data_IF_928581877404
#
_entry.id   IF_928581877404
#
_cell.length_a   1.000
_cell.length_b   1.000
_cell.length_c   1.000
_cell.angle_alpha   90.00
_cell.angle_beta   90.00
_cell.angle_gamma   90.00
#
_symmetry.space_group_name_H-M   'P 1'
#
loop_
_entity.id
_entity.type
_entity.pdbx_description
1 polymer ?
#
# COMPACT_ATOMS: atom_id res chain seq x y z
N UNK A 1 -50.68 -0.24 -7.25
CA UNK A 1 -50.59 -1.51 -8.08
C UNK A 1 -51.05 -2.31 -7.42
N UNK A 2 -52.22 -3.08 -7.84
CA UNK A 2 -53.81 -3.96 -6.89
C UNK A 2 -52.80 -5.36 -7.20
N UNK A 3 -52.47 -5.69 -6.34
CA UNK A 3 -52.02 -6.98 -5.62
C UNK A 3 -53.00 -8.40 -6.01
N UNK A 4 -52.62 -9.12 -6.97
CA UNK A 4 -53.65 -10.24 -7.22
C UNK A 4 -53.95 -10.65 -6.30
N UNK A 5 -55.15 -11.24 -6.00
CA UNK A 5 -56.01 -11.97 -5.09
C UNK A 5 -55.80 -13.69 -5.08
N UNK A 6 -54.91 -14.19 -4.46
CA UNK A 6 -54.94 -15.30 -4.39
C UNK A 6 -56.37 -16.28 -3.71
N UNK A 7 -56.47 -17.32 -4.06
CA UNK A 7 -57.72 -18.29 -3.38
C UNK A 7 -57.11 -18.61 -1.85
N UNK A 8 -57.94 -17.91 -0.89
CA UNK A 8 -57.05 -18.51 0.55
C UNK A 8 -57.52 -19.96 0.64
N UNK A 9 -56.67 -20.33 1.89
CA UNK A 9 -57.23 -21.79 2.11
C UNK A 9 -58.34 -22.07 3.10
N UNK A 10 -59.41 -22.62 3.15
CA UNK A 10 -60.94 -22.37 3.69
C UNK A 10 -60.13 -23.12 4.90
N UNK A 11 -60.89 -22.22 5.82
CA UNK A 11 -60.60 -22.98 7.32
C UNK A 11 -61.64 -23.53 7.61
N UNK A 12 -62.78 -23.34 7.30
CA UNK A 12 -64.66 -24.45 7.81
C UNK A 12 -64.17 -25.64 7.17
N UNK A 13 -63.53 -26.10 6.27
CA UNK A 13 -63.23 -27.23 5.77
C UNK A 13 -61.60 -28.18 6.25
N UNK A 14 -61.62 -27.56 7.44
CA UNK A 14 -60.68 -27.92 7.94
C UNK A 14 -60.80 -28.95 9.05
N UNK A 15 -61.75 -29.04 9.26
CA UNK A 15 -62.81 -30.66 10.20
C UNK A 15 -62.60 -31.66 9.13
N UNK A 16 -63.03 -31.53 7.36
CA UNK A 16 -63.56 -32.01 6.87
C UNK A 16 -62.20 -33.19 6.29
N UNK A 17 -61.04 -32.79 6.21
CA UNK A 17 -59.68 -32.83 5.89
C UNK A 17 -59.81 -33.49 4.76
N UNK A 18 -60.62 -33.56 3.27
CA UNK A 18 -60.52 -33.74 2.26
C UNK A 18 -59.31 -33.94 1.48
N UNK A 19 -59.17 -34.34 0.55
CA UNK A 19 -57.81 -35.33 0.10
C UNK A 19 -57.71 -33.88 -1.04
N UNK A 20 -58.27 -33.09 -1.37
CA UNK A 20 -58.75 -32.04 -2.24
C UNK A 20 -57.89 -30.54 -0.91
N UNK A 21 -58.48 -30.63 0.01
CA UNK A 21 -58.00 -29.63 0.91
C UNK A 21 -56.41 -30.02 1.62
N UNK A 22 -56.07 -31.19 1.69
CA UNK A 22 -54.70 -31.37 1.81
C UNK A 22 -53.62 -31.10 0.67
N UNK A 23 -54.53 -31.81 -0.98
CA UNK A 23 -53.30 -31.39 -1.91
C UNK A 23 -52.77 -29.94 -1.50
N UNK A 24 -54.24 -28.69 -1.51
CA UNK A 24 -54.46 -27.47 -1.76
C UNK A 24 -53.01 -27.24 -0.20
N UNK A 25 -53.23 -27.39 0.37
CA UNK A 25 -52.29 -27.09 1.79
C UNK A 25 -50.79 -27.73 1.48
N UNK A 26 -50.72 -28.43 0.74
CA UNK A 26 -49.82 -29.21 0.46
C UNK A 26 -48.78 -27.92 -1.04
N UNK A 27 -49.77 -27.15 -1.47
CA UNK A 27 -49.01 -26.44 -2.49
C UNK A 27 -48.75 -25.14 -1.57
N UNK A 28 -49.51 -24.76 -0.81
CA UNK A 28 -49.34 -24.00 0.20
C UNK A 28 -48.10 -24.14 0.94
N UNK A 29 -47.84 -25.38 1.02
CA UNK A 29 -46.67 -25.17 1.99
C UNK A 29 -44.91 -25.56 1.33
N UNK A 30 -45.36 -25.79 0.33
CA UNK A 30 -43.65 -25.79 -0.62
C UNK A 30 -44.10 -24.51 -1.26
N UNK A 31 -44.68 -23.73 -1.39
CA UNK A 31 -44.29 -22.15 -1.74
C UNK A 31 -44.13 -21.21 -0.19
N UNK A 32 -44.38 -21.85 0.43
CA UNK A 32 -43.49 -21.43 1.78
C UNK A 32 -42.06 -21.91 2.01
N UNK A 33 -41.99 -22.71 1.43
CA UNK A 33 -40.55 -23.73 1.52
C UNK A 33 -39.59 -22.96 0.31
N UNK A 34 -40.30 -22.62 -0.64
CA UNK A 34 -39.74 -22.03 -1.34
C UNK A 34 -38.82 -20.60 -1.03
N UNK A 35 -40.39 -20.20 -0.50
CA UNK A 35 -40.17 -18.63 -0.23
C UNK A 35 -38.74 -18.10 1.08
N UNK A 36 -38.44 -19.78 1.52
CA UNK A 36 -37.23 -19.93 2.67
C UNK A 36 -36.02 -19.73 1.94
N UNK A 37 -36.00 -20.70 1.16
CA UNK A 37 -34.97 -20.76 0.02
C UNK A 37 -34.69 -19.65 -0.13
N UNK A 38 -35.32 -18.70 -1.21
CA UNK A 38 -35.21 -17.55 -1.35
C UNK A 38 -35.05 -16.38 -0.85
N UNK A 39 -35.75 -16.28 0.32
CA UNK A 39 -35.63 -15.09 0.99
C UNK A 39 -33.95 -15.52 2.28
N UNK A 40 -33.35 -16.78 2.46
CA UNK A 40 -31.95 -16.92 3.13
C UNK A 40 -31.17 -16.88 1.85
N UNK A 41 -31.14 -16.73 0.65
CA UNK A 41 -30.44 -16.65 -0.16
C UNK A 41 -29.78 -15.21 -0.48
N UNK A 42 -31.41 -13.95 -0.35
CA UNK A 42 -31.28 -12.66 -0.67
C UNK A 42 -30.40 -12.05 0.77
N UNK A 43 -31.29 -12.80 1.96
CA UNK A 43 -30.37 -12.59 3.02
C UNK A 43 -28.81 -12.55 3.01
N UNK A 44 -28.05 -13.86 2.63
CA UNK A 44 -26.95 -13.91 2.30
C UNK A 44 -26.07 -13.18 1.51
N UNK A 45 -26.76 -12.98 0.45
CA UNK A 45 -26.19 -11.79 -1.10
C UNK A 45 -26.27 -10.11 0.29
N UNK A 46 -27.18 -10.09 0.93
CA UNK A 46 -27.74 -8.80 1.13
C UNK A 46 -26.28 -8.38 2.74
N UNK A 47 -25.98 -9.46 3.52
CA UNK A 47 -24.94 -9.85 3.91
C UNK A 47 -23.61 -9.64 3.66
N UNK A 48 -23.48 -10.13 2.21
CA UNK A 48 -22.39 -9.85 1.73
C UNK A 48 -21.82 -8.84 0.94
N UNK A 49 -23.30 -7.90 0.34
CA UNK A 49 -23.06 -6.66 -0.09
C UNK A 49 -22.46 -5.41 1.62
N UNK A 50 -23.25 -5.72 2.70
CA UNK A 50 -22.64 -4.87 3.83
C UNK A 50 -21.52 -5.01 3.80
N UNK A 51 -20.87 -6.45 4.35
CA UNK A 51 -19.03 -6.85 4.55
C UNK A 51 -18.30 -6.48 3.35
N UNK A 52 -19.08 -6.42 1.66
CA UNK A 52 -17.78 -5.56 1.31
C UNK A 52 -17.63 -4.59 1.45
N UNK A 53 -18.90 -3.24 1.96
CA UNK A 53 -18.56 -1.96 2.14
C UNK A 53 -17.94 -2.02 3.39
N UNK A 54 -17.82 -2.54 4.57
CA UNK A 54 -17.14 -2.76 5.73
C UNK A 54 -15.60 -2.82 5.40
N UNK A 55 -15.36 -3.78 4.37
CA UNK A 55 -14.18 -4.37 3.44
C UNK A 55 -13.31 -3.23 2.97
N UNK A 56 -13.98 -1.83 2.01
CA UNK A 56 -13.84 -1.08 1.37
C UNK A 56 -13.97 0.19 2.46
N UNK A 57 -14.50 0.53 3.20
CA UNK A 57 -13.86 1.43 4.48
C UNK A 57 -12.48 0.56 5.14
N UNK A 58 -12.26 -0.33 5.46
CA UNK A 58 -11.38 -0.64 6.07
C UNK A 58 -9.55 -0.43 4.99
N UNK A 59 -10.30 -0.23 3.44
CA UNK A 59 -8.77 -0.42 2.96
C UNK A 59 -8.84 1.40 2.67
N UNK A 60 -9.96 2.13 2.91
CA UNK A 60 -10.04 3.53 2.38
C UNK A 60 -9.27 4.12 3.88
N UNK A 61 -9.89 3.33 4.89
CA UNK A 61 -8.94 4.06 6.50
C UNK A 61 -7.18 3.48 6.17
N UNK A 62 -6.71 2.27 5.41
CA UNK A 62 -5.48 2.19 5.19
C UNK A 62 -4.57 2.87 4.21
N UNK A 63 -5.57 3.38 3.23
CA UNK A 63 -5.01 4.16 2.27
C UNK A 63 -4.24 5.70 2.93
N UNK A 64 -5.28 6.51 3.71
CA UNK A 64 -5.32 7.54 4.58
C UNK A 64 -4.26 7.66 5.46
N UNK A 65 -4.07 6.55 6.55
CA UNK A 65 -2.99 6.13 7.13
C UNK A 65 -1.82 6.17 6.80
N UNK A 66 -1.85 4.84 5.50
CA UNK A 66 -0.11 5.41 4.35
C UNK A 66 0.57 6.62 4.19
N UNK A 67 -0.85 7.54 3.26
CA UNK A 67 -0.60 8.65 2.98
C UNK A 67 0.07 9.51 4.09
N UNK A 68 -0.84 9.56 5.39
CA UNK A 68 -0.18 10.28 6.38
C UNK A 68 1.39 9.94 6.74
N UNK A 69 2.06 8.84 6.25
CA UNK A 69 3.40 8.14 7.10
C UNK A 69 4.19 8.73 6.12
N UNK A 70 4.33 9.20 4.93
CA UNK A 70 4.99 9.90 4.21
C UNK A 70 5.53 11.31 5.17
N UNK A 71 5.05 12.12 5.83
CA UNK A 71 5.28 13.40 6.82
C UNK A 71 6.45 13.02 7.53
N UNK A 72 6.50 11.84 8.28
CA UNK A 72 7.82 11.23 8.79
C UNK A 72 8.76 10.20 8.63
N UNK A 73 8.56 10.39 7.57
CA UNK A 73 9.68 9.57 6.56
C UNK A 73 10.71 11.19 6.60
N UNK A 74 11.97 10.20 6.82
CA UNK A 74 13.61 11.60 6.27
C UNK A 74 13.70 10.63 5.32
N UNK A 75 13.92 12.03 4.05
CA UNK A 75 14.88 11.56 2.97
C UNK A 75 16.24 12.36 2.40
N UNK A 76 16.98 11.39 1.88
CA UNK A 76 18.75 12.04 1.99
C UNK A 76 19.12 13.08 1.26
N UNK A 77 18.09 13.70 0.23
CA UNK A 77 18.13 14.41 -0.51
C UNK A 77 17.20 15.35 -0.29
N UNK A 78 15.97 15.29 -0.09
CA UNK A 78 14.91 15.88 0.28
C UNK A 78 14.35 16.17 1.34
N UNK A 79 14.84 17.25 1.80
CA UNK A 79 14.93 17.83 3.01
C UNK A 79 13.65 18.64 3.86
N UNK A 80 12.56 18.72 2.81
CA UNK A 80 11.44 19.62 2.69
C UNK A 80 10.37 18.38 3.81
N UNK A 81 10.33 17.94 4.74
CA UNK A 81 9.39 17.41 5.03
C UNK A 81 7.91 17.96 5.38
N UNK A 82 7.86 19.65 5.45
CA UNK A 82 6.74 20.12 5.52
C UNK A 82 6.13 20.55 4.54
N UNK A 83 7.31 20.29 3.19
CA UNK A 83 6.67 20.70 1.83
C UNK A 83 5.23 20.25 1.44
N UNK A 84 5.53 20.78 0.09
CA UNK A 84 3.91 21.20 -0.62
C UNK A 84 3.63 19.03 -1.09
N UNK A 85 4.68 18.58 -1.41
CA UNK A 85 4.23 17.04 -1.46
C UNK A 85 3.57 16.08 -0.26
N UNK A 86 4.28 16.91 1.24
CA UNK A 86 3.64 16.47 2.29
C UNK A 86 2.78 16.88 2.90
N UNK A 87 2.33 18.32 2.57
CA UNK A 87 0.65 18.77 2.79
C UNK A 87 -0.28 18.62 1.65
N UNK A 88 0.10 18.53 0.83
CA UNK A 88 -0.93 17.40 -0.71
C UNK A 88 -0.73 16.41 0.07
N UNK A 89 -0.43 15.37 0.38
CA UNK A 89 -0.42 13.95 1.11
C UNK A 89 -1.10 14.20 1.63
N UNK A 90 -1.14 14.80 2.72
CA UNK A 90 -2.21 15.02 4.36
C UNK A 90 -3.34 15.70 3.58
N UNK A 91 -3.83 16.43 2.29
CA UNK A 91 -5.12 17.17 1.77
C UNK A 91 -5.63 15.64 1.71
N UNK A 92 -4.93 14.69 0.63
CA UNK A 92 -5.42 13.41 0.07
C UNK A 92 -5.72 12.67 0.84
N UNK A 93 -5.21 12.58 1.88
CA UNK A 93 -5.21 11.85 3.06
C UNK A 93 -6.91 11.61 3.97
N UNK A 94 -7.03 13.12 3.99
CA UNK A 94 -8.77 14.24 4.82
C UNK A 94 -9.79 13.38 4.00
N UNK A 95 -9.12 13.88 2.43
CA UNK A 95 -10.52 13.20 1.22
C UNK A 95 -11.12 11.63 1.48
N UNK A 96 -9.98 11.22 1.67
CA UNK A 96 -9.97 9.53 1.73
C UNK A 96 -10.38 9.10 2.99
N UNK A 97 -10.00 9.19 4.35
CA UNK A 97 -10.93 9.68 5.47
C UNK A 97 -12.73 9.80 5.36
N UNK A 98 -13.02 11.02 4.82
CA UNK A 98 -14.03 11.08 4.75
C UNK A 98 -15.03 10.22 3.74
N UNK A 99 -14.57 9.89 2.26
CA UNK A 99 -14.95 8.72 1.79
C UNK A 99 -14.91 7.43 2.74
N UNK A 100 -13.93 7.20 3.43
CA UNK A 100 -14.28 5.45 3.84
C UNK A 100 -15.19 6.10 5.08
N UNK A 101 -15.24 6.97 5.67
CA UNK A 101 -16.82 7.45 6.08
C UNK A 101 -18.20 7.49 5.67
N UNK A 102 -18.35 7.54 4.97
CA UNK A 102 -19.53 7.33 4.26
C UNK A 102 -19.95 5.39 3.87
N UNK A 103 -19.00 5.12 3.40
CA UNK A 103 -19.00 3.72 3.00
C UNK A 103 -19.47 2.86 4.56
N UNK A 104 -19.21 3.26 5.58
CA UNK A 104 -19.33 2.65 6.95
C UNK A 104 -21.03 3.07 7.02
N UNK A 105 -20.94 4.25 6.44
CA UNK A 105 -22.35 4.75 7.09
C UNK A 105 -23.70 4.01 6.35
N UNK A 106 -23.11 3.98 5.12
CA UNK A 106 -24.03 3.24 3.87
C UNK A 106 -23.89 1.76 4.33
N UNK A 107 -22.53 0.93 4.80
CA UNK A 107 -23.19 -0.09 5.11
C UNK A 107 -23.91 -0.76 6.67
N UNK A 108 -24.01 0.21 7.18
CA UNK A 108 -24.64 0.27 8.49
C UNK A 108 -26.42 0.79 8.13
N UNK A 109 -26.70 1.25 7.36
CA UNK A 109 -27.97 1.32 6.67
C UNK A 109 -28.57 0.19 6.02
N UNK A 110 -27.50 0.08 5.05
CA UNK A 110 -28.22 -1.47 4.54
C UNK A 110 -28.08 -2.63 5.73
N UNK A 111 -27.24 -2.81 6.55
CA UNK A 111 -27.27 -3.88 7.86
C UNK A 111 -29.02 -3.27 8.16
N UNK A 112 -29.08 -2.20 8.85
CA UNK A 112 -30.76 -2.36 9.55
C UNK A 112 -31.79 -2.26 8.51
N UNK A 113 -31.65 -1.64 7.34
CA UNK A 113 -32.51 -1.39 6.23
C UNK A 113 -32.69 -2.20 5.60
N UNK A 114 -32.08 -3.34 5.22
CA UNK A 114 -32.16 -4.41 4.37
C UNK A 114 -31.89 -5.67 5.25
N UNK A 115 -30.74 -5.95 5.64
CA UNK A 115 -29.86 -7.20 6.19
C UNK A 115 -30.94 -7.34 7.80
N UNK A 116 -30.90 -6.95 8.52
CA UNK A 116 -32.03 -7.02 9.60
C UNK A 116 -33.55 -7.21 9.39
N UNK A 117 -34.17 -6.61 8.94
CA UNK A 117 -35.65 -7.10 8.34
C UNK A 117 -35.49 -8.53 7.63
N UNK A 118 -34.48 -8.81 6.79
CA UNK A 118 -34.74 -10.23 6.44
C UNK A 118 -34.19 -11.27 7.33
N UNK A 119 -33.35 -10.98 8.43
CA UNK A 119 -32.75 -11.95 9.69
C UNK A 119 -34.37 -12.64 10.16
N UNK A 120 -34.93 -10.81 10.79
CA UNK A 120 -35.94 -11.32 11.66
C UNK A 120 -36.73 -12.30 11.09
N UNK A 121 -37.52 -11.92 9.37
CA UNK A 121 -38.12 -12.73 8.84
C UNK A 121 -37.99 -14.30 9.00
N UNK A 122 -36.89 -14.42 8.40
CA UNK A 122 -36.09 -15.95 8.58
C UNK A 122 -36.51 -16.06 10.04
N UNK A 123 -35.84 -15.77 10.90
CA UNK A 123 -35.82 -16.31 12.18
C UNK A 123 -37.00 -16.23 13.27
N UNK A 124 -38.22 -15.52 12.79
CA UNK A 124 -39.69 -14.82 13.55
C UNK A 124 -40.09 -16.03 12.48
N UNK A 125 -40.47 -15.43 11.39
CA UNK A 125 -42.17 -15.82 11.06
C UNK A 125 -42.01 -16.92 10.34
N UNK A 126 -41.10 -16.88 9.38
CA UNK A 126 -40.60 -18.26 8.82
C UNK A 126 -40.14 -19.53 9.93
N UNK A 127 -39.30 -19.60 11.10
CA UNK A 127 -39.24 -20.85 11.61
C UNK A 127 -40.70 -20.58 12.71
N UNK A 128 -41.20 -19.84 13.22
CA UNK A 128 -42.53 -20.03 13.37
C UNK A 128 -43.71 -21.10 12.64
N UNK A 129 -43.60 -21.05 11.09
CA UNK A 129 -44.35 -21.84 10.27
C UNK A 129 -43.77 -22.94 10.22
N UNK A 130 -42.49 -23.74 10.39
CA UNK A 130 -41.89 -24.77 9.76
C UNK A 130 -42.46 -25.29 11.61
N UNK A 131 -42.10 -24.77 12.53
CA UNK A 131 -42.89 -25.08 13.86
C UNK A 131 -44.17 -25.38 13.70
N UNK A 132 -45.02 -24.53 13.32
CA UNK A 132 -46.67 -25.00 12.72
C UNK A 132 -46.73 -25.98 11.77
N UNK A 133 -45.95 -25.97 10.85
CA UNK A 133 -46.28 -27.29 9.50
C UNK A 133 -45.71 -28.84 10.42
N UNK A 134 -44.79 -29.08 11.99
CA UNK A 134 -44.33 -30.06 12.40
C UNK A 134 -45.89 -30.40 13.14
N UNK A 135 -46.08 -29.10 14.19
CA UNK A 135 -47.27 -29.48 14.91
C UNK A 135 -48.44 -30.01 13.82
N UNK A 136 -48.78 -29.64 13.10
CA UNK A 136 -49.93 -29.91 11.73
C UNK A 136 -49.91 -31.36 11.87
N UNK A 137 -48.29 -31.72 11.15
CA UNK A 137 -47.89 -33.30 10.70
C UNK A 137 -47.99 -34.41 11.78
N UNK A 138 -47.19 -33.88 12.79
CA UNK A 138 -47.71 -34.93 13.88
C UNK A 138 -49.39 -34.48 14.64
N UNK A 139 -49.40 -34.05 14.87
CA UNK A 139 -51.46 -34.06 15.21
C UNK A 139 -52.02 -35.04 14.21
N UNK A 140 -51.60 -34.98 13.01
CA UNK A 140 -52.18 -35.87 11.75
C UNK A 140 -51.93 -37.45 11.98
N UNK A 141 -50.58 -37.49 12.22
CA UNK A 141 -50.49 -39.31 12.74
C UNK A 141 -50.77 -39.40 14.12
N UNK A 142 -50.94 -38.82 14.94
CA UNK A 142 -51.08 -38.98 16.11
C UNK A 142 -52.76 -39.39 16.02
N UNK A 143 -53.75 -38.84 15.18
CA UNK A 143 -55.07 -38.96 14.91
C UNK A 143 -55.26 -40.07 13.84
N UNK A 144 -54.31 -40.72 12.88
CA UNK A 144 -54.46 -41.78 12.55
C UNK A 144 -54.26 -43.30 12.77
N UNK A 145 -53.32 -42.95 13.94
CA UNK A 145 -52.90 -44.09 14.98
C UNK A 145 -54.14 -44.27 15.97
N UNK A 146 -54.88 -43.22 16.45
CA UNK A 146 -55.81 -43.52 16.83
C UNK A 146 -56.98 -44.14 16.85
N UNK A 147 -57.57 -43.26 15.49
CA UNK A 147 -58.44 -43.41 14.23
C UNK A 147 -58.19 -46.01 14.16
N UNK A 148 -56.79 -45.78 13.55
CA UNK A 148 -56.82 -47.32 13.84
C UNK A 148 -56.50 -47.78 14.54
N UNK A 149 -56.53 -48.00 15.86
CA UNK A 149 -56.58 -48.06 16.94
C UNK A 149 -58.32 -48.63 16.91
N UNK A 150 -59.43 -47.67 17.09
CA UNK A 150 -60.25 -47.69 17.44
C UNK A 150 -61.49 -48.61 16.23
N UNK A 151 -60.57 -48.51 15.30
CA UNK A 151 -61.42 -49.40 14.21
C UNK A 151 -60.81 -50.64 14.07
N UNK A 152 -59.87 -51.22 14.80
CA UNK A 152 -59.29 -52.84 15.44
C UNK A 152 -60.41 -53.05 16.34
N UNK A 153 -61.02 -52.46 17.25
CA UNK A 153 -61.77 -52.84 18.52
C UNK A 153 -62.80 -53.95 17.88
N UNK A 154 -62.97 -55.00 18.66
CA UNK A 154 -63.43 -56.01 18.16
C UNK A 154 -64.72 -56.05 19.04
N UNK A 155 -66.32 -56.95 18.99
CA UNK A 155 -67.41 -56.90 19.60
C UNK A 155 -67.12 -56.90 21.20
N UNK A 156 -65.94 -58.00 20.96
CA UNK A 156 -65.90 -58.80 22.26
C UNK A 156 -65.26 -58.08 23.07
N UNK A 157 -64.43 -57.28 22.79
CA UNK A 157 -63.28 -56.53 23.38
C UNK A 157 -63.94 -55.67 24.88
N UNK A 158 -63.57 -55.45 25.89
CA UNK A 158 -64.01 -54.76 27.02
C UNK A 158 -64.61 -53.36 27.19
N UNK A 159 -65.99 -53.03 27.04
CA UNK A 159 -66.40 -51.82 27.12
C UNK A 159 -65.70 -50.97 27.41
N UNK A 160 -64.60 -51.14 28.52
CA UNK A 160 -63.70 -49.98 29.32
C UNK A 160 -63.04 -49.48 27.61
N UNK A 161 -62.29 -50.70 27.26
CA UNK A 161 -61.16 -50.58 26.53
C UNK A 161 -61.95 -49.91 25.05
N UNK A 162 -63.39 -49.93 24.54
CA UNK A 162 -63.59 -49.14 23.64
C UNK A 162 -64.03 -47.99 23.82
N UNK A 163 -64.49 -47.78 25.13
CA UNK A 163 -64.48 -46.28 25.74
C UNK A 163 -63.59 -45.63 25.44
N UNK A 164 -62.16 -46.00 25.82
CA UNK A 164 -61.07 -45.98 26.24
C UNK A 164 -60.80 -45.28 24.78
N UNK A 165 -60.78 -45.88 23.88
CA UNK A 165 -60.13 -45.64 22.62
C UNK A 165 -60.59 -44.85 21.76
N UNK A 166 -62.24 -44.79 22.07
CA UNK A 166 -63.28 -43.52 21.19
C UNK A 166 -62.77 -42.40 21.98
N UNK A 167 -62.41 -42.03 22.98
CA UNK A 167 -61.94 -41.06 24.23
C UNK A 167 -60.33 -40.15 22.75
N UNK A 168 -59.39 -41.56 23.29
CA UNK A 168 -58.57 -41.36 22.06
C UNK A 168 -58.49 -40.66 20.65
N UNK A 169 -59.77 -40.97 20.21
CA UNK A 169 -59.98 -40.48 18.93
C UNK A 169 -60.24 -38.87 19.19
N UNK A 170 -61.00 -38.71 20.12
CA UNK A 170 -62.14 -37.56 20.46
C UNK A 170 -60.58 -36.48 20.57
N UNK A 171 -59.81 -36.82 21.37
CA UNK A 171 -58.65 -35.87 21.55
C UNK A 171 -57.76 -35.65 20.64
N UNK A 172 -57.22 -36.48 20.01
CA UNK A 172 -56.53 -36.71 18.77
C UNK A 172 -57.46 -35.66 17.39
N UNK A 173 -58.48 -36.00 17.25
CA UNK A 173 -59.10 -35.27 16.23
C UNK A 173 -59.75 -33.43 16.26
N UNK A 174 -59.91 -33.40 17.82
CA UNK A 174 -59.88 -32.17 18.58
C UNK A 174 -58.43 -31.48 18.13
N UNK A 175 -56.91 -32.15 18.84
CA UNK A 175 -56.29 -31.26 18.63
C UNK A 175 -55.49 -31.22 16.72
N UNK A 176 -56.02 -32.18 16.11
CA UNK A 176 -55.73 -32.03 14.37
C UNK A 176 -56.32 -31.62 13.86
N UNK A 177 -57.92 -31.15 14.44
CA UNK A 177 -58.43 -29.76 13.83
C UNK A 177 -57.75 -28.73 14.34
N UNK A 178 -57.31 -28.25 15.31
CA UNK A 178 -57.01 -27.10 16.06
C UNK A 178 -55.74 -26.65 15.11
N UNK A 179 -54.62 -27.48 15.52
CA UNK A 179 -53.58 -27.53 14.55
C UNK A 179 -54.04 -27.03 13.01
N UNK A 180 -54.59 -27.60 12.64
CA UNK A 180 -55.40 -27.45 11.16
C UNK A 180 -55.15 -25.82 10.88
N UNK A 181 -56.27 -25.90 11.92
CA UNK A 181 -56.95 -24.28 11.97
C UNK A 181 -55.91 -23.41 11.73
N UNK A 182 -54.56 -23.16 12.56
CA UNK A 182 -54.13 -22.27 12.71
C UNK A 182 -53.01 -22.74 11.88
N UNK A 183 -52.39 -23.86 11.34
CA UNK A 183 -51.13 -23.59 10.67
C UNK A 183 -52.57 -23.44 9.04
N UNK A 184 -53.17 -23.39 8.60
CA UNK A 184 -54.16 -22.86 7.36
C UNK A 184 -54.01 -21.40 7.79
N UNK A 185 -54.79 -20.95 8.58
CA UNK A 185 -54.67 -19.40 9.31
C UNK A 185 -52.76 -18.29 9.14
N UNK A 186 -52.18 -19.30 9.29
CA UNK A 186 -50.88 -18.76 8.99
C UNK A 186 -50.11 -19.18 7.71
N UNK A 187 -50.56 -19.46 6.57
CA UNK A 187 -50.29 -19.40 5.54
C UNK A 187 -51.10 -19.02 4.80
N UNK A 188 -52.26 -18.60 5.04
CA UNK A 188 -52.77 -17.54 4.43
C UNK A 188 -52.36 -16.11 4.84
N UNK A 189 -52.01 -15.91 5.96
CA UNK A 189 -51.17 -14.83 6.87
C UNK A 189 -49.89 -14.50 5.82
N UNK A 190 -48.87 -15.59 5.72
CA UNK A 190 -47.79 -15.43 5.33
C UNK A 190 -47.61 -14.90 3.72
N UNK A 191 -48.76 -15.04 3.22
CA UNK A 191 -49.27 -14.79 1.36
C UNK A 191 -49.19 -13.04 1.56
N UNK A 192 -49.40 -12.76 2.82
CA UNK A 192 -49.55 -10.97 2.95
C UNK A 192 -47.63 -10.74 3.44
N UNK A 193 -47.36 -11.40 4.61
CA UNK A 193 -46.35 -11.03 5.10
C UNK A 193 -45.01 -11.16 4.27
N UNK A 194 -44.99 -11.86 3.15
CA UNK A 194 -43.80 -12.25 2.21
C UNK A 194 -43.65 -11.20 1.77
N UNK A 195 -44.79 -9.93 1.37
CA UNK A 195 -44.99 -8.85 0.32
C UNK A 195 -44.26 -7.65 0.71
N UNK A 196 -44.41 -7.39 2.31
CA UNK A 196 -43.63 -6.81 2.85
C UNK A 196 -42.63 -6.95 3.28
N UNK A 197 -41.89 -8.01 3.32
CA UNK A 197 -40.46 -8.83 3.93
C UNK A 197 -39.65 -8.54 2.61
N UNK A 198 -40.28 -8.81 1.42
CA UNK A 198 -39.38 -8.55 0.14
C UNK A 198 -39.33 -7.72 -0.02
N UNK A 199 -40.26 -6.15 0.59
CA UNK A 199 -40.01 -4.81 -0.93
C UNK A 199 -39.51 -4.30 0.33
N UNK A 200 -39.85 -3.99 1.78
CA UNK A 200 -39.17 -3.00 2.62
C UNK A 200 -37.58 -3.27 2.28
N UNK A 201 -36.90 -4.19 2.45
CA UNK A 201 -35.65 -4.30 2.72
C UNK A 201 -35.07 -3.81 1.14
N UNK A 202 -35.81 -4.29 0.16
CA UNK A 202 -35.45 -3.33 -1.26
C UNK A 202 -35.30 -2.26 -1.08
N UNK A 203 -36.14 -1.47 -0.30
CA UNK A 203 -36.51 -0.56 -0.48
C UNK A 203 -35.29 0.58 0.20
N UNK A 204 -35.51 -0.53 1.78
CA UNK A 204 -34.49 0.00 2.78
C UNK A 204 -32.38 0.34 1.78
N UNK A 205 -32.45 -0.96 1.55
CA UNK A 205 -30.93 -1.06 0.04
C UNK A 205 -31.02 0.80 -0.46
N UNK A 206 -32.05 0.93 -1.59
CA UNK A 206 -32.23 1.99 -2.20
C UNK A 206 -32.30 3.08 -1.58
N UNK A 207 -32.37 3.71 -0.57
CA UNK A 207 -33.01 4.56 0.04
C UNK A 207 -31.20 4.82 0.58
N UNK A 208 -30.67 3.72 1.02
CA UNK A 208 -28.96 3.67 1.94
C UNK A 208 -28.48 4.12 0.56
N UNK A 209 -28.66 3.43 -0.31
CA UNK A 209 -27.62 3.80 -1.61
C UNK A 209 -28.06 5.22 -1.73
N UNK A 210 -29.08 5.62 -2.30
CA UNK A 210 -29.11 7.06 -2.25
C UNK A 210 -29.02 8.18 -1.30
N UNK A 211 -28.92 8.00 -0.39
CA UNK A 211 -27.71 8.65 0.49
C UNK A 211 -26.55 8.48 0.83
N UNK A 212 -25.94 7.12 0.27
CA UNK A 212 -24.73 7.32 0.11
C UNK A 212 -24.18 8.21 -1.11
N UNK A 213 -24.58 8.16 -2.41
CA UNK A 213 -24.32 9.02 -3.29
C UNK A 213 -24.94 10.47 -2.91
N UNK A 214 -25.72 10.68 -2.76
CA UNK A 214 -25.98 12.04 -2.17
C UNK A 214 -24.71 12.77 -1.11
N UNK A 215 -24.12 11.82 0.18
CA UNK A 215 -23.01 12.32 0.84
C UNK A 215 -21.72 12.56 -0.19
N UNK A 216 -21.55 11.56 -1.02
CA UNK A 216 -20.35 11.68 -1.72
C UNK A 216 -20.52 12.88 -2.33
N UNK A 217 -21.62 13.06 -3.33
CA UNK A 217 -21.55 14.26 -4.35
C UNK A 217 -21.51 15.47 -3.40
N UNK A 218 -22.00 15.79 -2.21
CA UNK A 218 -22.24 16.91 -1.15
C UNK A 218 -20.76 17.72 -0.72
N UNK A 219 -19.78 16.35 -0.44
CA UNK A 219 -18.48 16.22 0.00
C UNK A 219 -17.48 16.75 -1.10
N UNK A 220 -18.00 16.24 -2.31
CA UNK A 220 -16.98 16.08 -3.30
C UNK A 220 -17.14 17.27 -4.52
N UNK A 221 -18.55 17.57 -4.71
CA UNK A 221 -18.49 18.48 -5.66
C UNK A 221 -18.20 20.06 -4.92
N UNK A 222 -17.96 20.16 -3.91
CA UNK A 222 -17.23 21.91 -3.32
C UNK A 222 -16.40 22.26 -3.98
N UNK A 223 -16.40 23.57 -4.07
CA UNK A 223 -14.90 24.27 -5.13
C UNK A 223 -13.77 23.93 -4.42
N UNK A 224 -13.70 24.17 -3.33
CA UNK A 224 -12.83 23.69 -2.11
C UNK A 224 -11.90 22.27 -2.83
N UNK A 225 -12.61 21.39 -3.19
CA UNK A 225 -11.85 20.05 -3.61
C UNK A 225 -11.56 20.37 -5.02
N UNK A 226 -12.70 20.86 -6.50
CA UNK A 226 -12.25 21.22 -7.49
C UNK A 226 -10.47 21.99 -7.58
N UNK A 227 -10.66 23.34 -6.72
CA UNK A 227 -9.56 24.30 -7.00
C UNK A 227 -7.99 23.34 -6.43
N UNK A 228 -8.73 22.29 -5.19
CA UNK A 228 -7.17 21.72 -4.83
C UNK A 228 -6.93 20.96 -6.32
N UNK A 229 -8.00 19.79 -6.49
CA UNK A 229 -7.71 18.71 -7.83
C UNK A 229 -7.30 19.60 -9.31
N UNK A 230 -7.43 21.19 -9.51
CA UNK A 230 -7.16 22.01 -10.43
C UNK A 230 -5.57 22.27 -10.04
N UNK A 231 -5.42 22.84 -8.87
CA UNK A 231 -3.82 23.57 -8.53
C UNK A 231 -2.86 21.77 -8.50
N UNK A 232 -3.17 20.77 -8.21
CA UNK A 232 -2.45 19.39 -8.39
C UNK A 232 -2.27 19.46 -9.53
N UNK A 233 -3.12 18.88 -10.38
CA UNK A 233 -2.63 18.81 -11.89
C UNK A 233 -1.75 20.18 -12.35
N UNK A 234 -1.73 21.36 -12.19
CA UNK A 234 -1.04 22.21 -12.93
C UNK A 234 0.63 21.78 -11.66
N UNK A 235 0.41 21.72 -11.26
CA UNK A 235 2.08 21.77 -10.12
C UNK A 235 2.11 20.08 -10.84
N UNK A 236 1.59 19.29 -11.51
CA UNK A 236 2.00 18.20 -11.51
C UNK A 236 2.74 18.13 -12.70
N UNK A 237 1.90 19.24 -13.84
CA UNK A 237 2.15 19.15 -15.32
C UNK A 237 3.68 20.42 -15.42
N UNK A 238 3.68 21.14 -14.25
CA UNK A 238 5.17 22.15 -13.73
C UNK A 238 5.84 21.05 -13.65
N UNK A 239 6.25 20.05 -12.81
CA UNK A 239 7.32 19.28 -12.45
C UNK A 239 7.31 18.61 -13.70
N UNK A 240 6.73 18.24 -13.93
CA UNK A 240 6.61 17.24 -15.38
C UNK A 240 7.72 17.96 -16.79
N UNK A 241 7.60 19.37 -16.90
CA UNK A 241 8.03 20.47 -17.72
C UNK A 241 9.17 21.03 -17.28
N UNK A 242 9.77 21.03 -15.60
CA UNK A 242 11.17 21.38 -15.45
C UNK A 242 11.90 19.72 -15.51
N UNK A 243 10.80 18.63 -15.27
CA UNK A 243 11.93 17.52 -15.44
C UNK A 243 12.52 16.84 -16.77
N UNK A 244 11.52 17.57 -17.91
CA UNK A 244 11.93 17.28 -19.12
C UNK A 244 13.26 18.61 -19.40
N UNK A 245 12.70 19.84 -19.09
CA UNK A 245 13.84 20.79 -19.12
C UNK A 245 15.36 20.38 -18.31
N UNK A 246 15.12 19.64 -17.39
CA UNK A 246 16.47 18.98 -16.90
C UNK A 246 17.64 18.29 -17.45
N UNK A 247 16.17 17.62 -17.92
CA UNK A 247 16.63 15.87 -18.77
C UNK A 247 17.64 16.45 -20.10
N UNK A 248 17.13 18.22 -20.63
CA UNK A 248 17.14 18.22 -22.21
C UNK A 248 18.71 19.14 -21.68
N UNK A 249 19.44 20.15 -20.69
CA UNK A 249 19.93 20.91 -20.17
C UNK A 249 21.09 19.87 -19.58
N UNK A 250 20.66 18.45 -19.01
CA UNK A 250 21.57 17.47 -18.60
C UNK A 250 22.49 17.07 -19.88
N UNK A 251 21.52 16.66 -21.34
CA UNK A 251 22.01 16.14 -22.42
C UNK A 251 23.17 16.93 -22.82
N UNK A 252 22.49 18.31 -23.20
CA UNK A 252 23.51 19.17 -23.60
C UNK A 252 24.80 19.33 -22.91
N UNK A 253 24.50 19.36 -21.93
CA UNK A 253 26.33 19.72 -20.47
C UNK A 253 26.92 18.46 -20.65
N UNK A 254 26.34 16.91 -20.66
CA UNK A 254 27.31 15.94 -20.89
C UNK A 254 28.37 15.83 -22.51
N UNK A 255 26.95 16.16 -23.54
CA UNK A 255 27.83 16.58 -24.61
C UNK A 255 29.12 17.35 -25.02
N UNK A 256 28.92 18.62 -24.18
CA UNK A 256 29.85 19.51 -24.08
C UNK A 256 31.02 19.06 -23.29
N UNK A 257 30.46 18.44 -21.93
CA UNK A 257 31.55 18.10 -21.59
C UNK A 257 32.67 16.99 -21.78
N UNK A 258 31.97 15.86 -22.51
CA UNK A 258 32.95 15.17 -23.25
C UNK A 258 33.55 15.54 -24.16
N UNK A 259 33.22 16.94 -25.34
CA UNK A 259 33.53 17.10 -26.25
C UNK A 259 34.98 18.07 -25.68
N UNK A 260 34.81 18.94 -25.10
CA UNK A 260 35.63 19.51 -24.48
C UNK A 260 37.15 18.20 -23.11
N UNK A 261 36.27 16.87 -23.12
CA UNK A 261 37.40 16.07 -22.71
C UNK A 261 38.37 15.61 -23.02
N UNK A 262 38.12 15.50 -24.66
CA UNK A 262 38.73 14.25 -26.12
C UNK A 262 40.24 14.77 -25.64
N UNK A 263 40.47 15.38 -25.37
CA UNK A 263 42.76 15.45 -25.67
C UNK A 263 42.61 14.85 -24.15
N UNK A 264 41.93 14.59 -23.17
CA UNK A 264 41.80 14.51 -21.49
C UNK A 264 42.06 13.09 -20.89
N UNK A 265 41.73 12.16 -22.19
CA UNK A 265 41.48 10.71 -22.02
C UNK A 265 42.05 10.07 -22.75
N UNK A 266 43.23 10.59 -23.70
CA UNK A 266 44.32 9.96 -24.09
C UNK A 266 45.17 10.05 -22.94
N UNK A 267 46.19 8.83 -22.28
CA UNK A 267 47.10 8.97 -21.82
C UNK A 267 48.51 9.82 -22.44
N UNK A 268 48.64 9.29 -23.87
CA UNK A 268 49.68 9.96 -24.11
C UNK A 268 48.98 10.27 -26.01
N UNK A 269 48.54 11.52 -26.28
CA UNK A 269 48.56 11.47 -27.62
C UNK A 269 48.97 11.07 -28.45
N UNK A 270 47.87 10.87 -29.87
CA UNK A 270 48.92 10.59 -31.08
C UNK A 270 49.55 11.56 -31.68
N UNK A 271 50.79 10.89 -32.67
CA UNK A 271 51.94 11.61 -32.79
C UNK A 271 51.15 12.89 -33.81
N UNK A 272 50.32 12.70 -34.64
CA UNK A 272 49.39 13.83 -35.41
C UNK A 272 48.24 14.55 -34.71
N UNK A 273 48.33 14.17 -33.44
CA UNK A 273 47.49 15.30 -32.22
C UNK A 273 48.37 16.36 -31.35
N UNK A 274 48.26 17.36 -31.48
CA UNK A 274 48.67 18.33 -30.72
C UNK A 274 48.97 17.92 -29.32
N UNK A 275 49.96 17.73 -28.27
CA UNK A 275 49.35 17.68 -26.95
C UNK A 275 49.32 18.72 -26.28
N UNK A 276 48.51 18.83 -25.54
CA UNK A 276 48.86 19.87 -24.34
C UNK A 276 49.33 19.83 -23.51
N UNK A 277 50.16 21.56 -23.21
CA UNK A 277 51.55 21.83 -22.62
C UNK A 277 51.30 21.72 -21.14
N UNK A 278 52.12 21.37 -20.00
CA UNK A 278 52.34 21.53 -19.08
C UNK A 278 51.99 22.86 -18.54
N UNK A 279 51.14 22.82 -17.65
CA UNK A 279 50.77 24.38 -16.94
C UNK A 279 51.85 24.65 -15.55
N UNK A 280 52.68 25.61 -16.08
CA UNK A 280 54.37 25.89 -15.28
C UNK A 280 53.92 26.63 -13.99
N UNK A 281 52.52 27.13 -14.17
CA UNK A 281 52.00 28.17 -12.75
C UNK A 281 51.17 27.68 -11.94
N UNK A 282 51.11 26.32 -11.67
CA UNK A 282 49.66 25.61 -10.47
C UNK A 282 50.80 25.52 -9.19
N UNK A 283 49.90 26.28 -8.54
CA UNK A 283 50.63 26.27 -7.11
C UNK A 283 49.60 25.03 -6.09
N UNK A 284 48.57 24.08 -6.46
CA UNK A 284 47.67 23.24 -6.28
C UNK A 284 47.48 22.54 -7.45
N UNK A 285 47.81 20.70 -7.04
CA UNK A 285 47.30 19.94 -8.00
C UNK A 285 46.91 18.68 -7.10
N UNK A 286 45.88 17.95 -7.28
CA UNK A 286 44.87 16.90 -7.43
C UNK A 286 45.02 15.56 -8.16
N UNK A 287 45.39 14.56 -8.16
CA UNK A 287 45.16 13.93 -9.28
C UNK A 287 46.08 12.07 -8.41
N UNK A 288 45.65 11.21 -9.99
CA UNK A 288 45.93 9.99 -9.52
C UNK A 288 47.42 9.63 -9.61
N UNK A 289 47.79 8.94 -8.85
CA UNK A 289 49.97 8.84 -9.43
C UNK A 289 49.72 7.09 -8.45
N UNK A 290 50.95 7.03 -9.38
CA UNK A 290 51.01 5.20 -8.57
C UNK A 290 52.39 6.07 -7.46
N UNK A 291 52.05 5.41 -6.29
CA UNK A 291 53.35 5.57 -5.20
C UNK A 291 53.74 4.36 -4.92
N UNK A 292 55.04 4.56 -5.14
CA UNK A 292 56.42 3.46 -5.00
C UNK A 292 55.95 2.86 -3.09
N UNK A 293 56.06 1.99 -2.82
CA UNK A 293 56.32 1.42 -1.80
C UNK A 293 57.38 0.00 -1.43
N UNK A 294 58.14 0.63 -0.41
CA UNK A 294 59.78 -0.12 -0.25
C UNK A 294 59.92 -1.17 0.64
N UNK A 295 59.35 -2.33 0.93
CA UNK A 295 59.34 -3.38 1.57
C UNK A 295 60.89 -4.05 1.78
N UNK A 296 61.23 -4.18 3.01
CA UNK A 296 62.65 -4.91 3.05
C UNK A 296 63.70 -4.34 2.43
N UNK A 297 63.67 -3.25 2.62
CA UNK A 297 64.85 -2.77 1.44
C UNK A 297 64.64 -2.50 0.14
N UNK A 298 64.56 -4.26 -0.44
CA UNK A 298 65.06 -4.93 -1.87
C UNK A 298 63.85 -4.80 -2.57
N UNK A 299 62.54 -4.64 -1.71
CA UNK A 299 61.61 -5.54 -2.40
C UNK A 299 60.50 -4.23 -2.85
N UNK A 300 60.22 -3.81 -4.39
CA UNK A 300 59.07 -2.22 -4.25
C UNK A 300 57.62 -2.78 -4.53
N UNK A 301 56.46 -2.40 -4.29
CA UNK A 301 55.85 -2.33 -5.11
C UNK A 301 54.89 -0.76 -5.34
N UNK A 302 54.07 -0.65 -5.82
CA UNK A 302 53.61 0.23 -6.91
C UNK A 302 51.62 0.75 -6.49
N UNK A 303 51.37 1.70 -5.80
CA UNK A 303 50.12 1.48 -5.64
C UNK A 303 49.45 3.13 -6.08
N UNK A 304 48.15 2.66 -7.02
CA UNK A 304 47.64 3.68 -7.50
C UNK A 304 46.85 4.78 -6.35
N UNK A 305 46.76 5.77 -5.70
CA UNK A 305 46.47 6.28 -4.93
C UNK A 305 46.30 8.35 -5.37
N UNK A 306 45.12 8.60 -5.12
CA UNK A 306 44.37 9.90 -5.00
C UNK A 306 45.59 10.63 -4.38
N UNK A 307 46.79 11.69 -5.21
CA UNK A 307 47.20 12.09 -4.24
C UNK A 307 47.15 14.39 -4.48
N UNK A 308 47.21 14.94 -3.97
CA UNK A 308 46.86 15.82 -3.84
C UNK A 308 47.90 17.11 -2.50
N UNK A 309 47.95 17.82 -2.82
CA UNK A 309 48.56 19.02 -2.33
C UNK A 309 47.66 20.33 -1.10
N UNK A 310 48.29 19.76 0.02
CA UNK A 310 46.77 20.61 1.53
C UNK A 310 47.94 21.24 2.21
N UNK A 311 47.76 22.74 2.39
CA UNK A 311 48.41 23.40 3.30
C UNK A 311 50.25 22.80 3.36
N UNK A 312 50.98 22.73 2.39
CA UNK A 312 52.57 22.26 2.42
C UNK A 312 52.13 20.76 2.45
N UNK A 313 51.71 20.13 2.35
CA UNK A 313 51.88 18.54 2.56
C UNK A 313 51.56 17.85 0.85
N UNK A 314 51.97 16.79 0.69
CA UNK A 314 51.69 16.04 -0.30
C UNK A 314 50.86 14.88 -0.04
N UNK A 315 49.85 14.65 0.03
CA UNK A 315 48.94 13.69 0.75
C UNK A 315 48.37 12.53 -0.18
N UNK A 316 47.96 11.43 0.26
CA UNK A 316 48.03 10.37 -0.76
C UNK A 316 46.25 9.45 0.10
N UNK A 317 45.21 9.28 -0.94
CA UNK A 317 44.46 8.49 -0.41
C UNK A 317 44.06 7.59 -1.06
N UNK A 318 43.92 6.10 -0.63
CA UNK A 318 43.87 5.12 -0.94
C UNK A 318 42.25 5.17 -1.45
N UNK A 319 42.45 3.85 -2.88
CA UNK A 319 40.84 3.56 -3.54
C UNK A 319 40.02 2.89 -2.09
N UNK A 320 38.75 4.31 -1.72
CA UNK A 320 37.87 2.79 -0.77
C UNK A 320 38.20 3.20 0.71
N UNK A 321 39.66 4.75 0.87
CA UNK A 321 39.57 4.95 2.49
C UNK A 321 38.97 6.61 2.51
N UNK A 322 38.67 7.20 3.50
CA UNK A 322 37.86 7.96 3.59
C UNK A 322 38.84 9.04 4.04
N UNK A 323 39.81 8.98 4.35
CA UNK A 323 40.84 10.42 4.71
C UNK A 323 42.39 10.00 4.72
N UNK A 324 42.60 10.99 4.08
CA UNK A 324 44.54 10.57 3.69
C UNK A 324 45.63 10.91 4.64
N UNK A 325 46.50 9.93 3.54
CA UNK A 325 47.78 10.36 4.74
C UNK A 325 48.96 10.87 4.21
N UNK A 326 49.71 11.13 5.33
CA UNK A 326 50.87 11.96 4.57
C UNK A 326 51.76 11.32 3.86
N UNK A 327 52.00 11.60 2.50
CA UNK A 327 53.38 11.19 1.79
C UNK A 327 54.62 11.68 2.29
N UNK A 328 54.42 13.15 1.84
CA UNK A 328 56.12 13.80 2.72
C UNK A 328 55.40 15.49 3.09
N UNK A 329 56.04 15.72 3.42
CA UNK A 329 55.90 17.56 3.99
C UNK A 329 56.72 18.42 3.10
N UNK A 330 55.91 19.35 2.33
CA UNK A 330 56.91 20.04 1.46
C UNK A 330 57.30 21.09 1.68
N UNK A 331 58.66 21.53 2.23
CA UNK A 331 59.44 22.07 3.16
C UNK A 331 60.45 23.12 1.74
N UNK A 332 61.28 23.90 2.37
CA UNK A 332 61.70 24.59 1.25
C UNK A 332 63.27 23.52 1.01
N UNK A 333 63.40 22.87 1.64
CA UNK A 333 64.69 21.57 1.36
C UNK A 333 63.88 20.45 0.54
N UNK A 334 62.65 20.63 -0.43
CA UNK A 334 62.20 19.98 -1.17
C UNK A 334 62.81 19.95 -2.21
N UNK A 335 63.31 18.92 -2.87
CA UNK A 335 63.86 18.80 -4.05
C UNK A 335 63.16 17.71 -4.96
N UNK A 336 62.58 17.73 -6.17
CA UNK A 336 62.01 17.42 -7.07
C UNK A 336 62.76 17.15 -8.25
N UNK A 337 62.91 15.73 -8.98
CA UNK A 337 63.51 15.52 -10.30
C UNK A 337 62.98 14.16 -10.46
N UNK A 338 63.03 14.12 -12.29
CA UNK A 338 62.79 13.28 -12.41
C UNK A 338 63.68 11.64 -12.18
N UNK A 339 63.16 10.41 -12.55
CA UNK A 339 64.09 9.83 -12.25
C UNK A 339 63.75 8.37 -12.63
N UNK A 340 64.92 6.95 -13.21
CA UNK A 340 64.68 6.17 -13.86
C UNK A 340 64.59 5.14 -12.47
N UNK A 341 63.59 5.10 -12.32
CA UNK A 341 62.91 3.69 -10.85
C UNK A 341 62.37 2.48 -11.44
N UNK A 342 63.18 1.51 -11.25
CA UNK A 342 62.06 -0.32 -11.28
C UNK A 342 61.33 -0.48 -13.05
N UNK A 343 62.52 0.55 -14.46
CA UNK A 343 62.30 0.67 -15.39
C UNK A 343 60.83 1.35 -15.69
N UNK A 344 60.11 2.08 -15.03
CA UNK A 344 59.05 2.23 -15.26
C UNK A 344 58.89 4.22 -15.99
N UNK A 345 58.26 4.24 -16.64
CA UNK A 345 57.87 5.58 -17.45
C UNK A 345 57.06 6.59 -16.26
N UNK A 346 57.67 7.83 -16.84
CA UNK A 346 57.22 9.42 -16.09
C UNK A 346 57.02 9.08 -14.89
N UNK A 347 58.83 8.92 -14.35
CA UNK A 347 58.84 8.70 -12.49
C UNK A 347 59.43 9.78 -12.21
N UNK A 348 59.28 10.48 -11.18
CA UNK A 348 59.73 11.77 -10.48
C UNK A 348 59.91 11.40 -8.96
N UNK A 349 60.81 11.99 -8.17
CA UNK A 349 61.29 11.44 -7.07
C UNK A 349 61.07 12.90 -6.09
N UNK A 350 60.04 13.13 -5.31
CA UNK A 350 60.34 14.36 -4.15
C UNK A 350 60.95 13.76 -2.81
N UNK A 351 62.17 14.49 -3.04
CA UNK A 351 62.81 14.26 -1.69
C UNK A 351 63.32 15.44 -0.74
N UNK A 352 62.82 15.23 0.65
CA UNK A 352 63.66 16.19 1.67
C UNK A 352 64.64 16.03 2.72
N UNK A 353 65.25 16.27 3.05
CA UNK A 353 66.57 16.32 4.12
C UNK A 353 66.17 14.77 5.02
N UNK A 354 64.83 14.36 5.00
CA UNK A 354 64.32 13.39 5.92
C UNK A 354 64.00 12.19 4.85
N UNK A 355 62.91 12.36 4.57
CA UNK A 355 62.19 11.39 3.56
C UNK A 355 62.18 11.75 2.03
N UNK A 356 62.30 10.52 1.38
CA UNK A 356 62.21 10.44 0.00
C UNK A 356 60.47 9.46 -0.59
N UNK A 357 59.56 10.50 -1.52
CA UNK A 357 58.64 9.53 -2.00
C UNK A 357 59.33 9.56 -3.50
N UNK A 358 58.88 8.23 -4.31
CA UNK A 358 58.70 8.33 -5.88
C UNK A 358 57.94 7.42 -6.29
N UNK A 359 56.92 8.36 -6.78
CA UNK A 359 55.79 8.38 -7.56
C UNK A 359 55.99 8.19 -9.13
N UNK A 360 55.08 8.00 -9.89
CA UNK A 360 54.91 7.80 -11.69
C UNK A 360 53.56 8.25 -11.49
N UNK A 361 53.52 9.28 -12.55
CA UNK A 361 52.37 9.97 -13.31
C UNK A 361 52.30 9.44 -14.90
N UNK A 362 50.82 9.48 -15.39
CA UNK A 362 50.55 8.95 -16.65
C UNK A 362 51.28 8.95 -17.50
N UNK A 363 51.65 10.47 -17.94
CA UNK A 363 52.40 10.89 -18.74
C UNK A 363 53.55 11.80 -18.85
N UNK A 364 54.83 12.24 -19.50
CA UNK A 364 55.49 13.32 -19.11
C UNK A 364 54.42 15.09 -18.66
N UNK A 365 53.64 15.12 -19.61
CA UNK A 365 52.60 16.53 -19.27
C UNK A 365 52.44 16.35 -17.50
N UNK A 366 51.55 15.84 -17.27
CA UNK A 366 51.62 15.21 -15.89
C UNK A 366 52.64 15.06 -14.74
N UNK A 367 53.52 14.19 -15.56
CA UNK A 367 54.45 14.31 -14.75
C UNK A 367 55.70 15.91 -14.20
N UNK A 368 55.96 16.70 -15.46
CA UNK A 368 56.04 17.61 -15.59
C UNK A 368 55.26 18.52 -14.83
N UNK A 369 54.03 19.04 -14.73
CA UNK A 369 52.91 19.51 -14.08
C UNK A 369 53.57 19.43 -12.41
N UNK A 370 53.41 18.20 -12.06
CA UNK A 370 53.57 17.80 -10.57
C UNK A 370 54.37 18.11 -10.16
N UNK A 371 55.82 18.27 -11.43
CA UNK A 371 57.01 18.55 -10.12
C UNK A 371 57.35 19.91 -10.33
N UNK A 372 56.65 20.61 -10.99
CA UNK A 372 56.95 22.12 -11.53
C UNK A 372 56.03 22.47 -10.18
N UNK A 373 54.76 21.99 -9.89
CA UNK A 373 53.67 22.36 -8.59
C UNK A 373 54.16 22.25 -7.40
N UNK A 374 55.11 21.06 -7.17
CA UNK A 374 55.55 21.12 -5.94
C UNK A 374 56.48 22.08 -5.42
N UNK A 375 57.49 22.39 -6.63
CA UNK A 375 58.87 23.07 -6.78
C UNK A 375 58.18 24.46 -6.40
N UNK A 376 57.00 24.74 -6.39
CA UNK A 376 56.43 26.26 -6.78
C UNK A 376 55.48 26.10 -5.17
N UNK A 377 54.80 25.00 -4.34
CA UNK A 377 54.66 25.11 -3.11
C UNK A 377 56.25 25.26 -2.22
N UNK A 378 57.15 24.24 -2.55
CA UNK A 378 58.72 24.55 -1.63
C UNK A 378 59.29 26.00 -1.71
N UNK A 379 59.03 26.57 -3.07
CA UNK A 379 59.52 28.04 -2.74
C UNK A 379 58.95 29.16 -2.38
N UNK A 380 57.33 29.30 -2.04
CA UNK A 380 57.20 30.03 -1.79
C UNK A 380 57.02 29.83 0.07
N UNK A 381 57.88 28.75 0.65
CA UNK A 381 58.53 28.79 1.73
C UNK A 381 56.74 28.09 2.64
N UNK A 382 56.78 26.59 3.06
CA UNK A 382 56.29 25.80 3.66
C UNK A 382 55.68 26.71 4.77
N UNK A 383 54.72 26.78 5.30
CA UNK A 383 54.10 27.14 6.66
C UNK A 383 54.43 28.54 6.71
N UNK A 384 53.33 29.44 6.51
CA UNK A 384 52.45 30.46 7.27
C UNK A 384 51.98 30.31 8.11
N UNK A 385 52.37 30.80 9.74
CA UNK A 385 51.77 30.60 11.35
C UNK A 385 51.48 31.52 11.20
N UNK A 386 49.80 30.97 10.63
CA UNK A 386 48.44 32.25 11.47
C UNK A 386 48.39 31.87 13.30
N UNK A 387 49.16 32.65 14.25
CA UNK A 387 48.83 32.61 15.13
C UNK A 387 46.99 33.70 15.52
N UNK A 388 46.55 32.42 15.77
CA UNK A 388 45.31 32.67 16.88
C UNK A 388 44.38 33.29 16.05
N UNK A 389 42.93 32.93 15.57
CA UNK A 389 41.61 33.24 15.74
C UNK A 389 41.33 31.94 15.25
N UNK A 390 39.76 31.72 16.41
CA UNK A 390 38.85 30.41 16.36
C UNK A 390 38.29 30.28 15.49
N UNK A 391 37.85 28.99 14.53
CA UNK A 391 37.14 28.40 14.27
C UNK A 391 36.32 28.84 12.88
N UNK A 392 36.85 28.75 11.78
CA UNK A 392 35.82 28.80 10.64
C UNK A 392 35.73 27.26 10.23
N UNK A 393 35.38 26.39 10.39
CA UNK A 393 35.33 24.92 9.80
C UNK A 393 35.31 24.63 8.20
N UNK A 394 36.77 24.42 7.52
CA UNK A 394 36.66 24.11 6.28
C UNK A 394 35.71 22.89 5.91
N UNK A 395 34.98 22.51 6.77
CA UNK A 395 33.91 21.04 6.30
C UNK A 395 32.84 22.29 5.34
N UNK A 396 32.82 22.88 5.17
CA UNK A 396 31.81 23.59 4.02
C UNK A 396 31.64 23.06 2.71
N UNK A 397 32.84 22.28 2.35
CA UNK A 397 33.09 21.95 0.68
C UNK A 397 32.75 20.34 1.19
N UNK A 398 32.88 19.38 2.06
CA UNK A 398 32.86 17.99 1.80
C UNK A 398 31.93 17.36 1.86
N UNK A 399 30.70 18.37 2.74
CA UNK A 399 29.54 17.73 3.30
C UNK A 399 28.61 17.56 2.44
N UNK A 400 28.53 18.17 1.00
CA UNK A 400 27.88 18.39 -0.06
C UNK A 400 28.19 16.63 -1.07
N UNK A 401 28.74 15.72 -0.73
CA UNK A 401 28.82 14.41 -1.16
C UNK A 401 29.16 13.27 -0.68
N UNK A 402 28.51 13.37 0.72
CA UNK A 402 28.17 12.43 1.77
C UNK A 402 27.32 12.32 2.55
N UNK A 403 26.36 13.63 1.93
CA UNK A 403 24.89 12.90 2.74
C UNK A 403 23.90 12.89 1.64
N UNK A 404 24.30 12.60 0.71
CA UNK A 404 23.48 11.86 0.02
C UNK A 404 23.04 10.40 -0.23
N UNK A 405 23.23 9.82 1.22
CA UNK A 405 22.77 8.47 1.58
C UNK A 405 22.47 8.56 3.06
N UNK A 406 21.34 8.33 3.60
CA UNK A 406 20.89 8.68 4.93
C UNK A 406 20.93 10.49 4.99
N UNK A 407 20.00 10.98 4.78
CA UNK A 407 18.45 11.17 5.89
C UNK A 407 17.85 10.21 4.66
#
# INVERSE_FOLDING_TARGET
>A
MAMPTYDKLPLENALDDTPQVRSLVGVFSEDARMLREYVTTLHQISSKLVAAHNQLTSVYQELARHLKTYSTLKFPVDNDTEGVISSTLQQFSSYVSEMSSWEHIVATQIADGAVYPLSRFIDTELHEMDTMASLYHNAGLDLERAVTRYSKCRRKDAEQEYRESNEDVYVSKKKFHQMALHYYSKLNLLQYAQKSALLEPMLGLVVATRAHHSMGHDTLSVTDVEDFLANISVCVKSVQEDQAKEREDTLELIDSIITQSQLMYYAQPPPDIAALPPDTTLTNKGGYLNVQKKYMGVMSSWERQFVFLEGGNLMGVLKGEAAGSLLIEVDSSTLVHATDTDDRRHVFQVATSKKSVTLQALNDRERDEWMLTIHNCAKDGGYVKDEKNPQTSLFSGVGQFFNAFLT
#
